data_IF_634047572041
#
_entry.id   IF_634047572041
#
_cell.length_a   1.000
_cell.length_b   1.000
_cell.length_c   1.000
_cell.angle_alpha   90.00
_cell.angle_beta   90.00
_cell.angle_gamma   90.00
#
_symmetry.space_group_name_H-M   'P 1'
#
loop_
_entity.id
_entity.type
_entity.pdbx_description
1 polymer ?
#
# COMPACT_ATOMS: atom_id res chain seq x y z
N UNK A 1 28.12 -16.77 -25.82
CA UNK A 1 28.49 -17.30 -24.57
C UNK A 1 27.33 -16.56 -23.72
N UNK A 2 26.31 -17.64 -22.90
CA UNK A 2 24.93 -17.34 -22.72
C UNK A 2 25.66 -16.00 -21.23
N UNK A 3 24.88 -15.30 -21.29
CA UNK A 3 24.74 -14.34 -20.19
C UNK A 3 23.47 -14.40 -19.50
N UNK A 4 23.39 -15.24 -19.00
CA UNK A 4 21.75 -15.20 -18.35
C UNK A 4 21.83 -14.36 -16.98
N UNK A 5 21.55 -13.20 -17.24
CA UNK A 5 21.22 -12.25 -15.87
C UNK A 5 19.65 -12.88 -15.58
N UNK A 6 19.79 -13.72 -14.70
CA UNK A 6 19.19 -14.01 -13.56
C UNK A 6 18.64 -12.65 -12.90
N UNK A 7 17.47 -11.75 -13.49
CA UNK A 7 16.78 -11.03 -12.77
C UNK A 7 16.08 -11.55 -11.91
N UNK A 8 16.26 -11.37 -10.39
CA UNK A 8 16.07 -11.12 -9.07
C UNK A 8 14.54 -10.82 -9.06
N UNK A 9 13.71 -10.95 -8.89
CA UNK A 9 11.98 -9.83 -8.97
C UNK A 9 12.01 -9.73 -7.24
N UNK A 10 12.91 -9.67 -6.67
CA UNK A 10 13.42 -9.40 -4.98
C UNK A 10 14.02 -7.63 -5.31
N UNK A 11 12.94 -6.83 -4.99
CA UNK A 11 13.58 -5.21 -4.95
C UNK A 11 12.95 -4.34 -5.67
N UNK A 12 11.86 -4.35 -6.39
CA UNK A 12 11.40 -3.06 -7.02
C UNK A 12 10.30 -2.20 -6.31
N UNK A 13 11.20 -1.09 -6.16
CA UNK A 13 10.34 0.06 -5.67
C UNK A 13 9.51 0.30 -6.71
N UNK A 14 8.08 0.71 -6.02
CA UNK A 14 6.98 1.09 -6.75
C UNK A 14 6.94 2.80 -6.71
N UNK A 15 6.80 3.69 -7.57
CA UNK A 15 6.11 5.17 -7.45
C UNK A 15 5.04 4.88 -7.22
N UNK A 16 4.19 6.49 -7.32
CA UNK A 16 2.80 6.54 -7.20
C UNK A 16 1.95 6.44 -8.41
N UNK A 17 2.46 6.06 -9.50
CA UNK A 17 1.59 5.65 -10.95
C UNK A 17 1.78 4.29 -10.98
N UNK A 18 2.67 3.43 -10.44
CA UNK A 18 2.46 2.20 -10.09
C UNK A 18 1.89 1.52 -9.21
N UNK A 19 1.24 2.43 -8.04
CA UNK A 19 0.88 2.20 -6.91
C UNK A 19 -0.62 2.57 -7.48
N UNK A 20 -1.22 3.50 -8.08
CA UNK A 20 -2.27 3.74 -8.87
C UNK A 20 -2.65 2.71 -9.53
N UNK A 21 -1.67 2.08 -10.46
CA UNK A 21 -2.11 1.25 -11.80
C UNK A 21 -3.04 0.02 -11.07
N UNK A 22 -1.90 -0.44 -9.74
CA UNK A 22 -2.17 -1.53 -9.27
C UNK A 22 -4.01 -1.66 -7.95
N UNK A 23 -4.01 -0.49 -7.39
CA UNK A 23 -4.96 0.17 -6.26
C UNK A 23 -5.89 0.71 -6.85
N UNK A 24 -7.16 0.32 -6.71
CA UNK A 24 -8.22 0.80 -7.16
C UNK A 24 -8.89 2.29 -6.36
N UNK A 25 -7.84 2.41 -5.38
CA UNK A 25 -8.56 3.83 -4.13
C UNK A 25 -7.85 4.57 -5.35
N UNK A 26 -8.38 6.04 -4.90
CA UNK A 26 -8.47 7.27 -5.20
C UNK A 26 -8.39 8.12 -4.46
N UNK A 27 -8.05 9.30 -4.48
CA UNK A 27 -8.22 10.73 -3.61
C UNK A 27 -9.84 10.26 -3.01
N UNK A 28 -9.87 10.69 -1.41
CA UNK A 28 -8.86 11.15 -0.25
C UNK A 28 -8.35 9.47 -0.02
N UNK A 29 -8.78 8.28 -0.51
CA UNK A 29 -8.69 7.10 0.40
C UNK A 29 -7.31 6.47 -0.30
N UNK A 30 -6.75 6.73 -1.14
CA UNK A 30 -5.50 6.09 -1.53
C UNK A 30 -4.50 6.54 -0.64
N UNK A 31 -4.03 5.76 0.53
CA UNK A 31 -3.27 5.78 1.28
C UNK A 31 -1.49 5.33 1.47
N UNK A 32 -0.73 4.99 0.13
CA UNK A 32 0.27 4.65 -0.10
C UNK A 32 0.74 5.37 -0.83
N UNK A 33 1.68 6.17 -0.77
CA UNK A 33 2.64 7.10 -1.66
C UNK A 33 3.61 6.40 -2.63
N UNK A 34 4.15 5.71 -2.02
CA UNK A 34 5.49 4.36 -2.76
C UNK A 34 5.61 3.20 -2.03
N UNK A 35 6.05 2.41 -2.39
CA UNK A 35 6.57 1.36 -2.29
C UNK A 35 8.01 1.09 -1.81
N UNK A 36 8.55 0.88 -1.18
CA UNK A 36 10.70 1.12 -0.67
C UNK A 36 10.99 -0.38 -1.41
N UNK A 37 10.23 -1.47 -0.85
CA UNK A 37 10.69 -2.47 -0.82
C UNK A 37 9.84 -3.47 -1.37
N UNK A 38 10.17 -4.90 -1.72
CA UNK A 38 8.69 -5.82 -2.03
C UNK A 38 9.45 -7.08 -2.62
N UNK A 39 9.28 -7.98 -1.40
CA UNK A 39 9.97 -9.46 -1.56
C UNK A 39 8.25 -10.44 -1.91
N UNK A 40 8.18 -10.77 -3.24
CA UNK A 40 6.89 -11.55 -3.13
C UNK A 40 6.84 -12.94 -2.47
N UNK A 41 5.49 -12.85 -2.15
CA UNK A 41 5.18 -14.12 -1.12
C UNK A 41 5.72 -13.83 0.17
N UNK A 42 6.56 -12.72 0.50
CA UNK A 42 6.72 -13.04 1.86
C UNK A 42 6.64 -11.23 2.76
N UNK A 43 6.98 -10.13 1.94
CA UNK A 43 6.35 -8.91 2.77
C UNK A 43 6.89 -7.83 1.64
N UNK A 44 6.16 -6.48 2.28
CA UNK A 44 6.72 -5.37 1.66
C UNK A 44 6.71 -4.08 2.63
N UNK A 45 7.47 -3.28 2.20
CA UNK A 45 8.24 -2.09 3.02
C UNK A 45 7.03 -0.68 2.24
N UNK A 46 6.06 -0.48 2.70
CA UNK A 46 5.29 0.91 1.85
C UNK A 46 5.72 2.52 2.53
N UNK A 47 5.66 3.43 1.79
CA UNK A 47 5.62 4.57 2.54
C UNK A 47 4.08 5.39 2.63
N UNK A 48 3.90 5.74 3.47
CA UNK A 48 2.54 7.27 3.64
C UNK A 48 3.69 7.95 4.60
N UNK A 49 3.29 8.83 3.69
CA UNK A 49 3.71 10.44 3.89
C UNK A 49 2.72 11.10 4.70
N UNK A 50 2.80 11.66 5.76
CA UNK A 50 1.79 12.46 6.78
C UNK A 50 1.84 13.99 6.93
N UNK A 51 0.47 14.38 6.41
CA UNK A 51 0.69 15.97 6.03
C UNK A 51 -0.20 16.63 6.23
N UNK A 52 -0.19 18.03 7.17
CA UNK A 52 -1.26 18.71 7.76
C UNK A 52 -2.29 18.94 6.39
N UNK A 53 -1.77 18.83 5.26
CA UNK A 53 -2.50 19.56 3.97
C UNK A 53 -3.57 18.26 3.36
N UNK A 54 -3.86 16.87 4.50
CA UNK A 54 -4.69 16.28 4.45
C UNK A 54 -6.15 16.41 5.15
N UNK A 55 -7.17 16.44 3.81
CA UNK A 55 -8.46 16.71 4.02
C UNK A 55 -9.06 16.00 5.45
N UNK A 56 -8.74 14.91 6.84
CA UNK A 56 -9.12 14.45 7.96
C UNK A 56 -8.42 14.85 8.82
N UNK A 57 -7.46 15.83 8.52
CA UNK A 57 -6.65 16.81 9.81
C UNK A 57 -7.69 18.18 10.39
N UNK A 58 -8.18 18.21 9.42
CA UNK A 58 -9.65 19.05 9.79
C UNK A 58 -10.72 19.28 10.80
N UNK A 59 -10.60 17.70 10.93
CA UNK A 59 -11.44 17.12 12.09
C UNK A 59 -10.83 16.15 12.94
N UNK A 60 -9.34 15.92 13.06
CA UNK A 60 -9.08 14.74 13.85
C UNK A 60 -7.45 15.26 14.09
N UNK A 61 -7.51 16.34 15.19
CA UNK A 61 -8.67 17.10 15.80
C UNK A 61 -8.46 18.70 15.34
N UNK A 62 -9.47 19.60 15.18
CA UNK A 62 -9.19 21.07 15.42
C UNK A 62 -7.87 21.47 16.37
N UNK A 63 -6.55 22.62 15.93
CA UNK A 63 -5.63 22.71 16.52
C UNK A 63 -4.81 21.67 17.10
N UNK A 64 -5.38 19.92 16.90
CA UNK A 64 -4.71 18.83 17.56
C UNK A 64 -4.40 17.88 15.97
N UNK A 65 -3.47 17.98 15.64
CA UNK A 65 -3.57 16.98 13.83
C UNK A 65 -3.47 16.11 14.57
N UNK A 66 -3.93 14.73 14.70
CA UNK A 66 -3.46 13.48 14.76
C UNK A 66 -3.56 12.08 13.75
N UNK A 67 -3.20 11.87 13.15
CA UNK A 67 -3.30 11.05 12.33
C UNK A 67 -4.12 9.77 12.60
N UNK A 68 -5.36 9.84 12.19
CA UNK A 68 -6.46 8.56 12.69
C UNK A 68 -5.65 6.98 12.41
N UNK A 69 -5.50 6.62 13.93
CA UNK A 69 -5.53 4.98 13.68
C UNK A 69 -6.00 4.11 13.08
N UNK A 70 -7.21 4.14 12.18
CA UNK A 70 -8.14 3.36 11.17
C UNK A 70 -7.42 3.46 10.52
N UNK A 71 -6.64 4.86 10.00
CA UNK A 71 -6.03 5.08 9.03
C UNK A 71 -4.57 4.42 8.05
N UNK A 72 -3.97 4.20 9.24
CA UNK A 72 -3.04 3.31 9.73
C UNK A 72 -3.47 1.93 9.06
N UNK A 73 -4.30 1.59 9.35
CA UNK A 73 -5.20 0.17 9.58
C UNK A 73 -5.04 0.20 7.97
N UNK A 74 -5.87 0.55 7.61
CA UNK A 74 -6.28 1.01 5.73
C UNK A 74 -4.63 1.26 5.06
N UNK A 75 -3.86 2.02 5.41
CA UNK A 75 -2.85 1.97 4.74
C UNK A 75 -1.84 0.62 4.88
N UNK A 76 -1.99 -0.10 5.61
CA UNK A 76 -1.41 -1.54 6.39
C UNK A 76 -2.28 -2.31 4.83
N UNK A 77 -3.66 -2.43 4.79
CA UNK A 77 -4.33 -3.19 3.65
C UNK A 77 -4.24 -2.77 2.70
N UNK A 78 -4.24 -1.61 2.21
CA UNK A 78 -3.65 -0.95 0.77
C UNK A 78 -2.03 -1.75 0.27
N UNK A 79 -1.48 -1.45 1.48
CA UNK A 79 0.13 -2.23 1.37
C UNK A 79 0.36 -3.85 0.75
N UNK A 80 -1.08 -4.85 1.66
CA UNK A 80 -0.94 -6.31 1.38
C UNK A 80 -1.52 -6.13 0.19
N UNK A 81 -2.42 -5.21 -0.30
CA UNK A 81 -3.30 -5.50 -1.37
C UNK A 81 -2.31 -5.41 -3.04
N UNK A 82 -1.20 -4.30 -2.85
CA UNK A 82 0.13 -4.34 -3.40
C UNK A 82 0.95 -5.42 -3.46
N UNK A 83 1.27 -5.96 -2.10
CA UNK A 83 2.13 -7.27 -2.15
C UNK A 83 1.30 -8.74 -2.59
N UNK A 84 -0.31 -8.68 -2.38
CA UNK A 84 -0.47 -9.90 -3.11
C UNK A 84 -0.90 -9.54 -4.25
N UNK A 85 -1.00 -8.36 -5.20
CA UNK A 85 -0.27 -8.25 -7.08
C UNK A 85 0.77 -8.75 -7.57
N UNK A 86 1.92 -8.50 -6.24
CA UNK A 86 3.14 -8.83 -6.74
C UNK A 86 3.39 -10.21 -6.37
N UNK A 87 2.51 -11.24 -5.65
CA UNK A 87 2.81 -11.96 -5.08
C UNK A 87 2.07 -13.77 -6.10
N UNK A 88 1.33 -13.03 -6.35
CA UNK A 88 -0.19 -14.27 -7.25
C UNK A 88 0.05 -13.87 -8.73
N UNK A 89 0.02 -14.21 -9.60
CA UNK A 89 -0.28 -14.26 -10.71
C UNK A 89 -1.69 -13.98 -11.20
N UNK A 90 -2.59 -14.95 -10.45
CA UNK A 90 -4.05 -14.88 -10.83
C UNK A 90 -4.62 -13.66 -10.38
N UNK A 91 -4.38 -13.17 -8.82
CA UNK A 91 -4.54 -11.70 -9.21
C UNK A 91 -4.28 -10.55 -10.07
N UNK A 92 -3.31 -10.42 -10.66
CA UNK A 92 -2.19 -9.93 -11.33
C UNK A 92 -2.90 -10.25 -12.97
N UNK A 93 -3.64 -10.75 -13.08
CA UNK A 93 -4.36 -11.29 -14.80
C UNK A 93 -5.55 -10.50 -14.17
N UNK A 94 -6.16 -10.63 -13.84
CA UNK A 94 -7.41 -9.43 -13.55
C UNK A 94 -7.81 -8.37 -14.08
N UNK A 95 -8.85 -7.97 -14.24
CA UNK A 95 -8.90 -6.46 -14.82
C UNK A 95 -9.65 -5.64 -13.64
N UNK A 96 -9.14 -5.26 -13.27
CA UNK A 96 -9.89 -4.08 -11.78
C UNK A 96 -10.46 -4.89 -10.75
N UNK A 97 -9.50 -5.86 -10.25
CA UNK A 97 -9.74 -6.83 -9.23
C UNK A 97 -9.85 -5.72 -7.61
N UNK A 98 -11.73 -6.21 -6.80
CA UNK A 98 -11.47 -5.08 -5.84
C UNK A 98 -10.54 -6.20 -4.47
N UNK A 99 -9.99 -5.50 -3.80
CA UNK A 99 -9.15 -6.88 -2.58
C UNK A 99 -10.06 -5.71 -1.26
N UNK A 100 -11.04 -6.90 -0.99
CA UNK A 100 -11.61 -6.75 0.29
C UNK A 100 -10.94 -7.12 1.72
N UNK A 101 -10.98 -6.26 2.30
CA UNK A 101 -10.72 -6.08 3.71
C UNK A 101 -11.42 -6.72 4.77
N UNK A 102 -11.41 -8.13 5.39
CA UNK A 102 -12.60 -8.79 5.74
C UNK A 102 -12.38 -9.34 7.53
N UNK A 103 -11.53 -8.53 7.67
CA UNK A 103 -10.82 -8.61 9.19
C UNK A 103 -9.52 -8.14 9.79
N UNK A 104 -9.91 -7.25 11.16
CA UNK A 104 -8.23 -7.12 11.78
C UNK A 104 -8.47 -8.02 13.23
N UNK A 105 -7.31 -8.56 13.57
CA UNK A 105 -7.20 -9.09 14.87
C UNK A 105 -5.59 -8.23 15.22
N UNK A 106 -5.99 -8.11 16.89
CA UNK A 106 -5.02 -7.40 17.57
C UNK A 106 -4.54 -6.18 17.30
N UNK A 107 -5.33 -5.63 16.66
CA UNK A 107 -4.76 -4.29 16.33
C UNK A 107 -4.51 -3.51 17.89
N UNK A 108 -3.18 -2.70 17.85
CA UNK A 108 -3.03 -1.56 18.78
C UNK A 108 -2.30 -0.64 18.27
N UNK A 109 -2.15 0.57 19.23
CA UNK A 109 -1.96 1.70 18.93
C UNK A 109 -0.60 1.79 20.15
N UNK A 110 0.48 2.37 19.95
CA UNK A 110 1.25 2.67 21.25
C UNK A 110 1.52 4.02 21.10
#
# INVERSE_FOLDING_TARGET
>A
MNDSTSNSQAGKCLDIHEVMKHLPHRYPFLLIDRVLECNPGEGLIALKNVSINEPFFQGHFPQRPVFPGVLIMEALAQATGLLAFRSDEAIKGMRNPIYYFVGIDKARFK
#
